data_IF_181720482061
#
_entry.id   IF_181720482061
#
_cell.length_a   1.000
_cell.length_b   1.000
_cell.length_c   1.000
_cell.angle_alpha   90.00
_cell.angle_beta   90.00
_cell.angle_gamma   90.00
#
_symmetry.space_group_name_H-M   'P 1'
#
loop_
_entity.id
_entity.type
_entity.pdbx_description
1 polymer ?
#
# COMPACT_ATOMS: atom_id res chain seq x y z
N UNK A 1 -9.80 -11.87 0.06
CA UNK A 1 -8.88 -12.39 -1.65
C UNK A 1 -7.88 -11.78 -1.99
N UNK A 2 -7.09 -12.87 -2.36
CA UNK A 2 -6.04 -11.87 -3.03
C UNK A 2 -5.77 -11.70 -4.90
N UNK A 3 -5.85 -10.57 -5.40
CA UNK A 3 -6.28 -10.11 -6.77
C UNK A 3 -4.64 -10.46 -7.13
N UNK A 4 -4.31 -11.32 -8.35
CA UNK A 4 -2.80 -10.52 -8.82
C UNK A 4 -2.80 -9.35 -9.61
N UNK A 5 -2.16 -8.50 -8.97
CA UNK A 5 -2.05 -6.90 -9.43
C UNK A 5 -0.98 -6.32 -10.08
N UNK A 6 -0.03 -6.09 -11.15
CA UNK A 6 0.92 -5.48 -11.59
C UNK A 6 0.66 -4.67 -12.75
N UNK A 7 0.69 -3.62 -12.33
CA UNK A 7 -0.07 -2.12 -13.21
C UNK A 7 1.03 -1.79 -13.87
N UNK A 8 2.49 -2.21 -14.01
CA UNK A 8 3.39 -2.17 -14.58
C UNK A 8 3.22 -2.18 -15.88
N UNK A 9 3.56 -0.82 -16.60
CA UNK A 9 2.96 -0.62 -18.07
C UNK A 9 4.19 -1.95 -18.42
N UNK A 10 5.33 -2.37 -18.48
CA UNK A 10 6.28 -3.32 -19.10
C UNK A 10 5.94 -4.80 -18.46
N UNK A 11 4.90 -4.68 -17.68
CA UNK A 11 4.68 -5.75 -17.23
C UNK A 11 5.98 -6.02 -16.02
N UNK A 12 6.67 -5.52 -15.75
CA UNK A 12 8.27 -5.88 -14.85
C UNK A 12 7.49 -6.24 -13.53
N UNK A 13 8.11 -7.13 -12.83
CA UNK A 13 8.63 -7.02 -11.54
C UNK A 13 9.91 -7.03 -10.91
N UNK A 14 9.63 -5.61 -10.42
CA UNK A 14 10.27 -4.80 -10.11
C UNK A 14 10.53 -4.25 -8.38
N UNK A 15 11.10 -3.81 -7.75
CA UNK A 15 10.47 -2.88 -6.44
C UNK A 15 9.85 -1.85 -6.51
N UNK A 16 8.53 -1.73 -7.02
CA UNK A 16 7.85 -1.05 -7.31
C UNK A 16 6.37 -0.88 -6.48
N UNK A 17 6.53 -1.98 -5.17
CA UNK A 17 5.53 -2.16 -4.09
C UNK A 17 4.95 -0.44 -3.89
N UNK A 18 5.52 0.18 -3.82
CA UNK A 18 4.94 1.70 -3.22
C UNK A 18 3.98 2.32 -3.79
N UNK A 19 4.50 2.55 -5.80
CA UNK A 19 3.95 2.55 -6.56
C UNK A 19 2.59 1.73 -6.98
N UNK A 20 2.66 0.79 -7.06
CA UNK A 20 1.29 -0.43 -7.15
C UNK A 20 0.69 0.11 -5.66
N UNK A 21 0.99 0.18 -4.56
CA UNK A 21 -0.06 0.52 -3.66
C UNK A 21 -1.03 1.97 -3.82
N UNK A 22 0.02 2.73 -3.85
CA UNK A 22 -0.70 3.84 -4.07
C UNK A 22 -1.28 4.35 -5.50
N UNK A 23 -0.70 3.42 -6.57
CA UNK A 23 -1.96 3.39 -8.06
C UNK A 23 -3.33 2.80 -7.31
N UNK A 24 -3.40 1.77 -7.00
CA UNK A 24 -4.15 0.85 -6.63
C UNK A 24 -5.46 1.64 -5.57
N UNK A 25 -5.01 2.19 -4.32
CA UNK A 25 -5.68 3.31 -3.62
C UNK A 25 -5.71 4.23 -3.64
N UNK A 26 -5.64 4.94 -5.40
CA UNK A 26 -6.29 6.08 -5.49
C UNK A 26 -6.84 6.20 -6.75
N UNK A 27 -7.00 4.58 -7.49
CA UNK A 27 -7.42 4.41 -8.45
C UNK A 27 -7.10 4.87 -9.82
N UNK A 28 -5.71 5.15 -10.15
CA UNK A 28 -4.78 5.76 -10.97
C UNK A 28 -3.64 4.83 -11.17
N UNK A 29 -3.27 4.53 -12.87
CA UNK A 29 -2.46 3.91 -13.19
C UNK A 29 -1.13 3.88 -13.19
N UNK A 30 0.04 2.88 -13.34
CA UNK A 30 1.14 3.09 -12.63
C UNK A 30 1.90 4.09 -12.88
N UNK A 31 1.70 5.08 -14.30
CA UNK A 31 2.41 5.94 -14.35
C UNK A 31 2.12 7.58 -13.73
N UNK A 32 1.05 7.41 -13.83
CA UNK A 32 0.67 8.84 -12.82
C UNK A 32 1.10 8.56 -11.37
N UNK A 33 1.05 7.34 -10.53
CA UNK A 33 0.95 7.15 -9.20
C UNK A 33 2.98 7.60 -9.47
N UNK A 34 3.36 6.77 -10.58
CA UNK A 34 5.15 7.39 -9.92
C UNK A 34 5.47 8.66 -10.39
N UNK A 35 4.22 9.18 -11.14
CA UNK A 35 4.95 10.73 -11.38
C UNK A 35 4.56 11.32 -9.87
N UNK A 36 3.36 11.09 -9.52
CA UNK A 36 3.04 11.52 -7.99
C UNK A 36 4.11 11.04 -6.70
N UNK A 37 4.61 10.21 -7.44
CA UNK A 37 5.54 10.03 -5.79
C UNK A 37 6.91 10.40 -6.42
N UNK A 38 7.14 10.54 -7.45
CA UNK A 38 8.68 11.01 -8.18
C UNK A 38 8.22 12.75 -7.39
N UNK A 39 7.34 13.44 -8.16
CA UNK A 39 7.60 14.78 -7.61
C UNK A 39 7.17 15.14 -6.44
N UNK A 40 6.58 14.21 -5.30
CA UNK A 40 6.55 14.53 -3.91
C UNK A 40 8.27 14.06 -3.31
N UNK A 41 8.66 13.04 -4.06
CA UNK A 41 10.45 12.73 -3.45
C UNK A 41 11.46 13.93 -4.29
N UNK A 42 11.12 14.68 -5.33
CA UNK A 42 11.67 15.87 -5.64
C UNK A 42 11.84 16.99 -4.87
N UNK A 43 10.08 17.27 -4.44
CA UNK A 43 10.14 18.70 -3.83
C UNK A 43 10.41 18.22 -2.09
N UNK A 44 10.47 17.54 -1.34
CA UNK A 44 11.07 16.87 -0.73
C UNK A 44 12.91 16.34 -0.47
N UNK A 45 13.51 16.64 -1.20
CA UNK A 45 14.40 16.28 -1.78
C UNK A 45 14.81 15.07 -0.88
N UNK A 46 13.92 14.00 -0.73
CA UNK A 46 14.37 12.71 -0.68
C UNK A 46 13.98 11.73 -1.52
N UNK A 47 13.97 10.38 -1.73
CA UNK A 47 13.54 9.42 -2.39
C UNK A 47 12.27 9.29 -2.44
N UNK A 48 11.99 8.80 -3.71
CA UNK A 48 10.47 8.24 -3.82
C UNK A 48 10.27 6.96 -3.47
N UNK A 49 10.93 6.29 -3.06
CA UNK A 49 10.27 4.87 -2.39
C UNK A 49 10.78 5.12 -0.54
N UNK A 50 11.20 6.23 -0.60
CA UNK A 50 10.69 6.65 1.02
C UNK A 50 9.46 6.54 1.16
N UNK A 51 9.30 5.71 2.55
CA UNK A 51 7.94 5.75 3.04
C UNK A 51 7.18 7.16 3.54
N UNK A 52 8.07 8.22 3.77
CA UNK A 52 7.89 9.55 4.37
C UNK A 52 6.97 10.40 2.71
N UNK A 53 7.83 10.01 1.78
CA UNK A 53 7.41 10.31 0.00
C UNK A 53 5.89 10.05 -0.06
N UNK A 54 6.03 8.35 -0.10
CA UNK A 54 4.85 7.95 -0.37
C UNK A 54 3.85 8.29 0.20
N UNK A 55 3.96 8.28 1.74
CA UNK A 55 3.03 8.63 2.50
C UNK A 55 2.70 10.09 2.40
N UNK A 56 3.54 10.72 2.08
CA UNK A 56 2.80 12.46 1.82
C UNK A 56 2.12 12.66 0.66
N UNK A 57 2.21 11.62 -0.02
CA UNK A 57 0.89 11.30 -1.42
C UNK A 57 -0.16 11.04 -0.83
N UNK A 58 -0.23 9.90 -0.09
CA UNK A 58 -1.59 9.25 0.58
C UNK A 58 -2.11 10.62 1.18
N UNK A 59 -1.10 11.19 2.45
CA UNK A 59 -1.98 12.29 3.00
C UNK A 59 -2.85 13.23 2.34
N UNK A 60 -1.91 13.48 1.28
CA UNK A 60 -2.34 14.72 0.16
C UNK A 60 -3.74 14.47 -0.36
N UNK A 61 -3.88 13.10 -0.40
CA UNK A 61 -4.82 12.50 -0.89
C UNK A 61 -6.60 12.12 0.07
N UNK A 62 -6.24 12.16 1.20
CA UNK A 62 -7.22 12.26 2.48
C UNK A 62 -6.89 10.83 3.19
N UNK A 63 -5.74 9.85 2.96
CA UNK A 63 -5.34 9.19 4.03
C UNK A 63 -4.88 9.70 4.77
N UNK A 64 -4.98 8.66 5.79
CA UNK A 64 -4.48 8.55 7.64
C UNK A 64 -3.67 7.30 7.86
N UNK A 65 -2.82 7.49 8.56
CA UNK A 65 -1.68 6.70 8.96
C UNK A 65 -2.36 6.30 10.69
N UNK A 66 -2.40 4.61 10.97
CA UNK A 66 -2.37 4.18 11.68
C UNK A 66 -1.80 3.01 11.99
N UNK A 67 -1.39 2.50 13.36
CA UNK A 67 -0.14 1.91 13.64
C UNK A 67 -0.94 0.24 14.38
N UNK A 68 -0.70 -0.79 13.61
CA UNK A 68 -1.23 -1.88 14.28
C UNK A 68 -0.18 -2.17 15.66
N UNK A 69 -1.08 -2.68 16.92
CA UNK A 69 -0.40 -3.28 17.55
C UNK A 69 0.39 -4.73 17.41
N UNK A 70 1.30 -4.80 17.88
CA UNK A 70 2.09 -6.13 17.63
C UNK A 70 1.41 -7.49 18.61
N UNK A 71 0.77 -8.06 17.79
CA UNK A 71 -0.32 -9.48 18.51
C UNK A 71 0.44 -11.08 18.51
N UNK A 72 1.37 -10.99 17.99
CA UNK A 72 1.84 -11.89 17.96
C UNK A 72 2.47 -12.13 19.38
N UNK A 73 2.41 -13.69 19.64
CA UNK A 73 2.46 -14.85 18.74
C UNK A 73 1.10 -15.34 18.22
N UNK A 74 -0.13 -14.58 18.53
CA UNK A 74 -0.90 -14.74 18.07
C UNK A 74 -0.90 -13.01 16.54
N UNK A 75 -0.14 -13.69 15.82
CA UNK A 75 -0.14 -12.23 14.55
C UNK A 75 -1.32 -12.29 13.84
N UNK A 76 -1.42 -10.61 13.75
CA UNK A 76 -2.26 -10.62 13.27
C UNK A 76 -2.40 -10.13 11.56
N UNK A 77 -2.55 -11.32 10.93
CA UNK A 77 -2.10 -11.22 9.13
C UNK A 77 -3.25 -10.31 8.49
N UNK A 78 -2.83 -10.41 6.72
CA UNK A 78 -3.67 -9.69 6.45
C UNK A 78 -4.97 -10.12 5.92
N UNK A 79 -5.36 -11.36 6.39
CA UNK A 79 -7.06 -12.26 6.21
C UNK A 79 -7.46 -11.87 7.48
N UNK A 80 -6.33 -11.43 8.78
CA UNK A 80 -7.33 -11.46 9.91
C UNK A 80 -7.97 -9.94 10.02
N UNK A 81 -6.95 -9.17 8.97
CA UNK A 81 -6.99 -7.29 8.95
C UNK A 81 -8.54 -7.10 8.22
N UNK A 82 -8.83 -8.17 7.13
CA UNK A 82 -9.98 -7.93 6.20
C UNK A 82 -10.79 -8.24 6.51
N UNK A 83 -10.68 -9.44 7.46
CA UNK A 83 -12.16 -9.65 8.56
C UNK A 83 -12.55 -8.69 9.88
N UNK A 84 -11.94 -7.54 9.76
CA UNK A 84 -12.25 -7.02 10.50
C UNK A 84 -12.21 -5.62 9.89
N UNK A 85 -11.91 -5.10 8.60
CA UNK A 85 -12.11 -4.17 7.48
C UNK A 85 -12.49 -4.84 6.42
N UNK A 86 -13.92 -5.29 6.22
CA UNK A 86 -14.17 -5.70 4.70
C UNK A 86 -14.52 -5.01 4.15
N UNK A 87 -14.65 -3.61 4.43
CA UNK A 87 -15.18 -1.79 3.11
C UNK A 87 -14.14 -1.33 3.01
N UNK A 88 -13.86 -0.66 2.18
CA UNK A 88 -12.92 0.41 1.95
C UNK A 88 -11.71 0.37 1.06
N UNK A 89 -11.10 1.32 1.10
CA UNK A 89 -9.41 1.56 0.62
C UNK A 89 -8.41 1.28 2.08
N UNK A 90 -7.37 0.37 1.75
CA UNK A 90 -6.34 0.45 3.05
C UNK A 90 -4.72 0.20 2.53
N UNK A 91 -4.01 0.93 2.57
CA UNK A 91 -3.02 0.61 2.26
C UNK A 91 -1.93 -0.45 3.43
N UNK A 92 -1.49 -1.71 3.32
CA UNK A 92 -1.04 -1.96 4.98
C UNK A 92 0.44 -1.99 4.48
N UNK A 93 0.98 -1.46 5.46
CA UNK A 93 2.29 -1.53 5.43
C UNK A 93 2.83 -2.89 6.31
N UNK A 94 3.95 -3.33 5.50
CA UNK A 94 4.84 -4.45 6.13
C UNK A 94 6.21 -4.13 6.60
N UNK A 95 7.12 -4.97 6.92
CA UNK A 95 8.65 -4.96 6.86
C UNK A 95 9.29 -5.02 5.23
N UNK A 96 9.34 -4.08 5.03
CA UNK A 96 9.90 -3.71 3.97
C UNK A 96 9.05 -3.90 2.40
N UNK A 97 7.57 -4.12 2.47
CA UNK A 97 6.41 -4.22 1.76
C UNK A 97 5.29 -3.47 1.53
N UNK A 98 4.46 -3.00 1.19
CA UNK A 98 3.26 -2.39 1.23
C UNK A 98 2.37 -2.74 -0.02
N UNK A 99 1.26 -3.37 0.18
CA UNK A 99 -0.24 -3.56 -0.91
C UNK A 99 -1.24 -3.10 -0.31
N UNK A 100 -2.22 -2.79 -1.08
CA UNK A 100 -3.43 -2.73 -0.88
C UNK A 100 -4.38 -3.28 -0.99
N UNK A 101 -5.98 -3.08 0.17
CA UNK A 101 -6.16 -3.45 -0.09
C UNK A 101 -7.63 -2.50 -0.47
N UNK A 102 -9.03 -3.15 -1.26
CA UNK A 102 -10.03 -3.10 -1.56
C UNK A 102 -11.20 -4.04 -1.12
N UNK A 103 -11.91 -3.35 -0.25
CA UNK A 103 -13.49 -4.12 -0.40
C UNK A 103 -13.08 -5.53 0.46
N UNK A 104 -12.03 -6.02 1.20
CA UNK A 104 -11.72 -7.70 1.47
C UNK A 104 -10.47 -7.69 0.54
N UNK A 105 -10.29 -7.19 -0.50
CA UNK A 105 -9.36 -7.85 -1.53
C UNK A 105 -7.93 -7.16 -1.90
N UNK A 106 -6.69 -8.48 -1.61
CA UNK A 106 -5.71 -7.79 -1.64
C UNK A 106 -5.21 -7.67 -2.99
N UNK A 107 -4.69 -6.25 -3.22
CA UNK A 107 -3.95 -6.26 -4.60
C UNK A 107 -2.42 -6.19 -4.44
N UNK A 108 -1.95 -7.34 -4.54
CA UNK A 108 -0.82 -7.84 -4.90
C UNK A 108 0.32 -8.30 -6.03
N UNK A 109 1.42 -8.13 -6.38
CA UNK A 109 1.85 -8.77 -7.61
C UNK A 109 2.17 -10.44 -6.57
N UNK A 110 2.27 -10.72 -6.07
CA UNK A 110 2.02 -12.06 -4.81
C UNK A 110 1.23 -12.15 -3.89
N UNK A 111 0.94 -13.10 -3.27
CA UNK A 111 0.09 -13.36 -2.25
C UNK A 111 0.84 -13.17 -1.02
N UNK A 112 0.64 -11.85 -0.26
CA UNK A 112 1.03 -11.71 0.79
C UNK A 112 0.09 -11.21 2.31
N UNK A 113 -1.05 -12.16 1.70
CA UNK A 113 -2.25 -12.42 2.69
C UNK A 113 -2.21 -13.07 4.17
N UNK A 114 -0.99 -13.53 3.89
CA UNK A 114 -0.05 -14.37 5.31
C UNK A 114 0.75 -13.73 6.02
N UNK A 115 1.36 -12.13 5.60
CA UNK A 115 2.46 -11.50 6.08
C UNK A 115 1.66 -10.47 6.86
N UNK A 116 2.48 -10.30 8.18
CA UNK A 116 2.02 -9.50 9.08
C UNK A 116 1.83 -7.54 8.96
N UNK A 117 0.83 -6.94 9.12
CA UNK A 117 1.00 -5.69 9.23
C UNK A 117 1.17 -5.08 9.72
N UNK A 118 2.25 -4.18 9.73
CA UNK A 118 2.63 -2.95 11.02
C UNK A 118 1.96 -2.05 11.45
N UNK A 119 1.05 -1.55 10.21
CA UNK A 119 0.46 -0.16 10.14
C UNK A 119 -0.43 -0.47 8.83
N UNK A 120 -1.28 0.86 9.10
CA UNK A 120 -2.57 1.01 7.70
C UNK A 120 -2.44 1.94 7.65
N UNK A 121 -2.92 2.87 6.38
CA UNK A 121 -3.67 3.77 5.95
C UNK A 121 -5.17 3.82 5.86
N UNK A 122 -5.83 5.05 6.07
CA UNK A 122 -7.28 4.72 5.79
C UNK A 122 -7.51 5.89 5.57
N UNK A 123 -9.09 6.24 4.88
CA UNK A 123 -9.12 7.13 4.29
C UNK A 123 -10.67 7.36 4.84
N UNK A 124 -11.01 8.77 5.56
CA UNK A 124 -12.08 9.08 6.35
C UNK A 124 -13.25 9.11 4.88
#
# INVERSE_FOLDING_TARGET
>A
MWVKYNPNPAGRFVGDCAVRAVAAALGVDWEEAYNLIADAGYDMGDMPSSDSVWGAVLRRHGFYREAIPNSCPDCYTVEDFVKDFPRGVYVLGFGGHVATVIDGNLYDSWNSSNEVPVYFWYKK
#
